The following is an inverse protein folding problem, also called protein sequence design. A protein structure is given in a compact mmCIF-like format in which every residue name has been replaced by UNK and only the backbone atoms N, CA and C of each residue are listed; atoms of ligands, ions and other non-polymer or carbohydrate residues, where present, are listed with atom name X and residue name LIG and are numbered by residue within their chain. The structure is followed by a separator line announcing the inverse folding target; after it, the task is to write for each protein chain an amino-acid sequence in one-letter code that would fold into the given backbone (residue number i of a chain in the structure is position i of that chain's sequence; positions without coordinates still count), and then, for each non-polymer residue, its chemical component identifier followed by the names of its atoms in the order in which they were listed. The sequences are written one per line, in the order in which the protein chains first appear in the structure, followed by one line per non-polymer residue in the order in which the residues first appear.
data_IF_237832250246
#
_entry.id   IF_237832250246
#
_cell.length_a   1.000
_cell.length_b   1.000
_cell.length_c   1.000
_cell.angle_alpha   90.00
_cell.angle_beta   90.00
_cell.angle_gamma   90.00
#
_symmetry.space_group_name_H-M   'P 1'
#
loop_
_entity.id
_entity.type
_entity.pdbx_description
1 polymer ?
#
# COMPACT_ATOMS: atom_id res chain seq x y z
N UNK A 1 -13.24 7.96 10.95
CA UNK A 1 -11.70 7.99 11.88
C UNK A 1 -11.18 9.50 10.76
N UNK A 2 -10.40 10.27 11.54
CA UNK A 2 -9.47 11.43 10.84
C UNK A 2 -7.94 10.70 11.04
N UNK A 3 -7.31 10.73 9.49
CA UNK A 3 -6.12 10.25 10.14
C UNK A 3 -4.82 11.27 10.07
N UNK A 4 -4.03 11.14 10.58
CA UNK A 4 -3.01 12.28 10.77
C UNK A 4 -2.60 12.54 9.47
N UNK A 5 -2.16 13.88 9.32
CA UNK A 5 -1.07 14.50 7.93
C UNK A 5 0.29 13.32 7.48
N UNK A 6 1.02 12.76 8.79
CA UNK A 6 2.32 12.19 8.70
C UNK A 6 1.74 10.72 8.29
N UNK A 7 0.51 10.13 8.80
CA UNK A 7 0.25 8.72 8.53
C UNK A 7 -0.48 9.23 7.30
N UNK A 8 -1.19 9.43 6.65
CA UNK A 8 -1.18 9.63 5.52
C UNK A 8 -0.42 9.94 4.19
N UNK A 9 0.80 10.55 4.49
CA UNK A 9 1.82 10.35 3.96
C UNK A 9 2.69 9.04 3.58
N UNK A 10 2.84 8.69 5.19
CA UNK A 10 3.24 7.25 4.90
C UNK A 10 2.32 6.52 4.55
N UNK A 11 1.05 6.83 4.45
CA UNK A 11 0.35 5.39 3.96
C UNK A 11 0.75 5.80 2.05
N UNK A 12 1.00 7.02 1.54
CA UNK A 12 0.87 6.99 0.21
C UNK A 12 2.27 6.07 -0.15
N UNK A 13 3.34 6.24 0.50
CA UNK A 13 4.40 6.29 0.29
C UNK A 13 4.84 4.65 0.34
N UNK A 14 3.92 4.24 1.42
CA UNK A 14 4.72 2.91 1.49
C UNK A 14 3.82 2.00 0.77
N UNK A 15 2.34 2.70 -0.28
CA UNK A 15 1.80 1.64 -1.18
C UNK A 15 2.83 2.30 -2.42
N UNK A 16 3.67 3.49 -2.75
CA UNK A 16 3.97 3.49 -4.00
C UNK A 16 5.55 2.41 -3.31
N UNK A 17 5.70 2.32 -2.56
CA UNK A 17 7.22 1.38 -2.22
C UNK A 17 6.65 -0.41 -2.57
N UNK A 18 5.43 -0.51 -2.10
CA UNK A 18 4.74 -1.55 -2.45
C UNK A 18 4.59 -2.04 -4.23
N UNK A 19 4.22 -1.34 -4.63
CA UNK A 19 4.12 -1.54 -5.91
C UNK A 19 5.53 -1.31 -7.12
N UNK A 20 6.39 -0.45 -6.51
CA UNK A 20 7.61 -0.50 -6.99
C UNK A 20 8.58 -1.79 -6.48
N UNK A 21 8.08 -2.76 -5.64
CA UNK A 21 9.31 -3.67 -5.60
C UNK A 21 9.39 -4.98 -6.55
N UNK A 22 7.90 -4.79 -7.49
CA UNK A 22 8.28 -5.71 -8.14
C UNK A 22 8.72 -5.08 -9.64
N UNK A 23 9.29 -3.69 -9.78
CA UNK A 23 9.97 -3.74 -10.97
C UNK A 23 9.08 -2.89 -11.49
N UNK A 24 7.58 -2.61 -11.93
CA UNK A 24 6.64 -2.38 -12.78
C UNK A 24 6.07 -1.73 -12.20
N UNK A 25 5.80 -0.18 -12.27
CA UNK A 25 4.67 0.43 -11.74
C UNK A 25 4.05 0.48 -13.01
N UNK A 26 2.89 -0.29 -13.46
CA UNK A 26 1.83 -0.55 -14.09
C UNK A 26 0.92 1.28 -14.50
N UNK A 27 0.03 0.89 -15.24
CA UNK A 27 -0.99 2.00 -15.34
C UNK A 27 -2.38 2.19 -14.63
N UNK A 28 -2.46 0.24 -14.37
CA UNK A 28 -3.15 -0.01 -13.44
C UNK A 28 -3.30 0.38 -11.97
N UNK A 29 -1.99 0.09 -11.47
CA UNK A 29 -1.60 0.33 -10.09
C UNK A 29 -1.24 1.74 -9.85
N UNK A 30 -0.59 2.44 -10.96
CA UNK A 30 -0.84 4.02 -10.65
C UNK A 30 -2.29 4.62 -10.16
N UNK A 31 -2.97 3.99 -11.41
CA UNK A 31 -4.70 4.62 -11.69
C UNK A 31 -5.18 4.36 -10.26
N UNK A 32 -4.40 2.96 -9.19
CA UNK A 32 -5.65 3.01 -7.74
C UNK A 32 -4.70 3.41 -6.94
N UNK A 33 -3.61 4.12 -6.95
CA UNK A 33 -2.49 4.64 -6.28
C UNK A 33 -3.16 6.20 -6.22
N UNK A 34 -3.22 6.38 -7.56
CA UNK A 34 -4.14 8.13 -7.53
C UNK A 34 -5.00 7.79 -7.00
N UNK A 35 -6.22 7.37 -6.90
CA UNK A 35 -7.34 7.05 -6.09
C UNK A 35 -7.10 7.63 -4.59
N UNK A 36 -6.00 6.45 -3.83
CA UNK A 36 -5.79 6.64 -2.57
C UNK A 36 -5.37 8.11 -2.11
N UNK A 37 -4.39 8.52 -3.15
CA UNK A 37 -3.94 10.29 -3.12
C UNK A 37 -5.29 11.02 -2.92
N UNK A 38 -5.79 10.70 -3.77
CA UNK A 38 -7.21 11.81 -3.93
C UNK A 38 -7.67 11.91 -2.69
N UNK A 39 -8.37 10.70 -1.93
CA UNK A 39 -9.17 9.85 -0.48
C UNK A 39 -8.38 10.73 0.47
N UNK A 40 -7.06 10.42 0.38
CA UNK A 40 -5.70 11.04 1.26
C UNK A 40 -5.68 12.42 1.47
N UNK A 41 -6.37 13.26 0.30
CA UNK A 41 -6.59 14.87 0.24
C UNK A 41 -5.12 15.25 -0.41
N UNK A 42 -4.28 14.72 -0.93
CA UNK A 42 -3.19 14.98 -2.05
C UNK A 42 -3.84 15.47 -3.11
N UNK A 43 -3.23 16.80 -3.70
CA UNK A 43 -3.20 16.87 -4.97
C UNK A 43 -2.93 16.24 -6.17
N UNK A 44 -3.60 15.96 -7.37
CA UNK A 44 -2.90 15.58 -8.90
C UNK A 44 -1.60 15.88 -8.92
N UNK A 45 -0.96 17.34 -8.83
CA UNK A 45 0.14 17.56 -9.15
C UNK A 45 0.93 17.11 -8.22
N UNK A 46 0.55 17.12 -6.53
CA UNK A 46 1.81 16.35 -5.69
C UNK A 46 1.75 14.98 -6.25
N UNK A 47 1.07 14.05 -6.58
CA UNK A 47 0.71 12.60 -6.70
C UNK A 47 1.81 12.49 -8.20
N UNK A 48 1.74 13.50 -9.10
CA UNK A 48 2.34 13.07 -10.27
C UNK A 48 4.24 13.87 -10.13
N UNK A 49 4.33 14.48 -9.04
CA UNK A 49 5.57 14.84 -8.89
C UNK A 49 6.02 13.68 -7.78
N UNK A 50 5.49 13.22 -7.13
CA UNK A 50 5.79 11.77 -6.43
C UNK A 50 6.77 11.08 -7.21
N UNK A 51 5.66 10.39 -7.70
CA UNK A 51 5.80 9.56 -9.01
C UNK A 51 6.95 9.67 -9.57
N UNK A 52 7.20 10.87 -10.35
CA UNK A 52 8.28 11.03 -11.05
C UNK A 52 9.37 11.17 -10.22
N UNK A 53 9.98 11.82 -8.89
CA UNK A 53 10.67 11.62 -8.13
C UNK A 53 10.95 9.96 -7.80
N UNK A 54 10.05 9.59 -7.26
CA UNK A 54 10.02 8.00 -7.05
C UNK A 54 10.53 6.85 -8.42
N UNK A 55 10.58 7.15 -9.63
CA UNK A 55 10.99 6.49 -10.54
C UNK A 55 12.47 6.57 -10.83
N UNK A 56 12.37 7.91 -10.33
CA UNK A 56 13.87 8.76 -10.98
C UNK A 56 15.05 8.11 -9.61
N UNK A 57 14.47 8.16 -8.83
CA UNK A 57 15.42 8.11 -7.15
C UNK A 57 15.81 6.76 -6.91
N UNK A 58 16.78 6.15 -7.25
CA UNK A 58 17.22 4.68 -7.14
C UNK A 58 17.61 5.03 -5.45
N UNK A 59 17.46 5.89 -4.60
CA UNK A 59 18.25 5.99 -2.89
C UNK A 59 17.21 6.41 -1.93
N UNK A 60 15.90 5.88 -2.82
CA UNK A 60 14.71 5.96 -2.00
C UNK A 60 14.94 5.14 -0.72
N UNK A 61 14.90 5.24 0.44
CA UNK A 61 15.20 4.06 1.81
C UNK A 61 13.79 3.57 1.96
N UNK A 62 13.27 2.27 1.57
CA UNK A 62 12.21 1.67 1.46
C UNK A 62 12.30 0.83 2.67
N UNK A 63 12.78 1.31 4.01
CA UNK A 63 12.70 0.96 5.61
C UNK A 63 11.06 0.70 5.65
N UNK A 64 10.82 -0.25 6.55
CA UNK A 64 9.29 -0.41 7.06
C UNK A 64 8.82 0.72 7.74
N UNK A 65 8.22 0.95 7.57
CA UNK A 65 6.67 2.30 8.10
C UNK A 65 5.92 1.84 9.36
N UNK A 66 6.25 2.58 10.32
CA UNK A 66 5.35 2.98 11.47
C UNK A 66 4.19 3.79 11.57
N UNK A 67 3.01 3.38 11.70
CA UNK A 67 1.72 4.06 12.21
C UNK A 67 1.59 5.02 12.90
N UNK A 68 0.58 5.53 13.51
CA UNK A 68 0.38 6.32 14.91
C UNK A 68 -0.53 5.48 15.37
N UNK A 69 -1.34 4.37 14.57
CA UNK A 69 -2.33 3.24 15.13
C UNK A 69 -2.30 2.06 14.50
N UNK A 70 -3.00 1.38 15.14
CA UNK A 70 -2.77 0.24 14.83
C UNK A 70 -3.97 -0.63 13.57
N UNK A 71 -4.73 0.05 13.86
CA UNK A 71 -6.06 0.12 12.69
C UNK A 71 -5.83 0.68 11.71
N UNK A 72 -4.67 1.70 11.59
CA UNK A 72 -4.35 2.36 10.35
C UNK A 72 -3.48 1.84 9.84
N UNK A 73 -2.34 1.03 10.37
CA UNK A 73 -1.30 -0.22 9.89
C UNK A 73 -2.05 -1.42 9.42
N UNK A 74 -3.02 -1.77 10.04
CA UNK A 74 -3.93 -2.70 9.20
C UNK A 74 -4.42 -2.38 8.21
N UNK A 75 -5.19 -1.29 8.19
CA UNK A 75 -5.77 -1.23 6.51
C UNK A 75 -4.60 -1.11 5.93
N UNK A 76 -3.61 -0.29 5.97
CA UNK A 76 -2.41 -0.07 5.11
C UNK A 76 -1.82 -1.95 4.53
N UNK A 77 -1.60 -2.66 5.48
CA UNK A 77 -0.97 -3.62 5.50
C UNK A 77 -2.46 -4.82 4.18
N UNK A 78 -3.60 -4.36 4.64
CA UNK A 78 -4.57 -5.10 3.79
C UNK A 78 -4.40 -4.87 2.40
N UNK A 79 -4.31 -3.41 2.48
CA UNK A 79 -4.63 -2.48 1.14
C UNK A 79 -3.04 -2.73 -0.04
N UNK A 80 -1.87 -2.62 0.97
CA UNK A 80 -0.48 -2.85 0.16
C UNK A 80 -0.66 -4.41 -0.21
N UNK A 81 -1.60 -5.70 0.37
CA UNK A 81 -1.89 -7.00 -0.25
C UNK A 81 -2.67 -7.03 -1.13
N UNK A 82 -3.62 -6.22 -1.37
CA UNK A 82 -4.45 -6.38 -2.45
C UNK A 82 -4.09 -5.43 -3.98
N UNK A 83 -3.19 -4.73 -3.39
CA UNK A 83 -2.23 -4.25 -4.87
C UNK A 83 -1.33 -5.24 -5.49
N UNK A 84 -0.57 -5.80 -4.58
CA UNK A 84 0.36 -6.79 -4.62
C UNK A 84 -0.03 -7.78 -5.58
N UNK A 85 -1.75 -8.11 -4.88
CA UNK A 85 -2.40 -8.71 -5.85
C UNK A 85 -3.19 -8.82 -7.01
N UNK A 86 -3.05 -7.44 -7.13
CA UNK A 86 -3.95 -6.63 -8.72
C UNK A 86 -3.30 -7.61 -9.83
N UNK A 87 -2.19 -7.67 -9.88
CA UNK A 87 -0.73 -8.15 -11.13
C UNK A 87 -1.22 -9.80 -11.22
N UNK A 88 -2.26 -10.30 -10.26
CA UNK A 88 -1.90 -11.71 -10.34
C UNK A 88 -0.89 -12.78 -9.96
N UNK A 89 0.12 -11.64 -9.28
CA UNK A 89 1.69 -12.74 -8.34
C UNK A 89 1.44 -11.61 -7.98
N UNK A 90 1.89 -12.37 -6.65
CA UNK A 90 2.62 -11.75 -5.40
C UNK A 90 4.06 -11.73 -5.22
N UNK A 91 4.79 -11.05 -5.27
CA UNK A 91 6.67 -11.24 -5.64
C UNK A 91 6.71 -11.32 -4.21
N UNK A 92 7.67 -12.12 -3.89
CA UNK A 92 8.58 -12.72 -2.73
C UNK A 92 8.90 -11.03 -1.41
N UNK A 93 9.50 -10.28 -2.68
CA UNK A 93 10.50 -8.77 -1.69
C UNK A 93 9.09 -7.87 -1.28
N UNK A 94 7.58 -8.03 -1.75
CA UNK A 94 6.41 -7.35 -1.53
C UNK A 94 6.10 -7.75 -0.25
N UNK A 95 5.61 -9.33 -0.50
CA UNK A 95 5.47 -9.94 0.72
C UNK A 95 5.94 -9.83 2.20
N UNK A 96 7.78 -10.23 2.09
CA UNK A 96 9.06 -9.82 2.97
C UNK A 96 8.65 -8.14 3.25
N UNK A 97 8.07 -7.28 2.26
CA UNK A 97 8.42 -5.86 2.96
C UNK A 97 6.97 -5.54 3.51
N UNK A 98 5.79 -6.05 3.51
CA UNK A 98 4.29 -5.88 4.04
C UNK A 98 4.70 -6.58 5.55
N UNK A 99 5.11 -7.56 5.86
CA UNK A 99 5.25 -8.34 6.91
C UNK A 99 6.19 -7.73 7.51
N UNK A 100 7.71 -7.52 7.77
CA UNK A 100 8.13 -6.46 7.96
C UNK A 100 7.59 -5.36 8.76
N UNK A 101 7.36 -4.64 7.79
CA UNK A 101 6.06 -3.46 8.33
C UNK A 101 5.06 -3.43 8.93
N UNK A 102 4.57 -4.69 9.08
CA UNK A 102 3.51 -5.27 9.80
C UNK A 102 4.29 -5.44 11.29
N UNK A 103 5.22 -6.03 11.53
CA UNK A 103 6.07 -6.32 12.45
C UNK A 103 6.26 -5.27 13.73
N UNK A 104 6.86 -4.00 12.46
CA UNK A 104 7.17 -2.79 13.21
C UNK A 104 5.72 -2.01 14.07
N UNK A 105 4.98 -2.66 13.64
CA UNK A 105 3.70 -2.13 13.66
C UNK A 105 2.43 -2.76 14.84
N UNK A 106 3.33 -4.08 15.87
CA UNK A 106 2.74 -4.90 16.56
C UNK A 106 1.55 -5.46 15.71
N UNK A 107 1.94 -5.85 14.19
CA UNK A 107 0.59 -6.86 13.78
C UNK A 107 1.68 -8.18 13.42
N UNK A 108 1.38 -9.37 13.67
CA UNK A 108 1.70 -10.91 13.75
C UNK A 108 1.88 -11.09 12.62
N UNK A 109 2.94 -12.05 11.95
CA UNK A 109 3.25 -12.50 10.60
C UNK A 109 1.84 -13.70 10.44
N UNK A 110 1.17 -13.87 10.85
CA UNK A 110 0.58 -14.89 11.15
C UNK A 110 -1.20 -14.25 10.22
N UNK A 111 -1.39 -12.90 11.29
CA UNK A 111 -2.12 -12.64 10.94
C UNK A 111 -2.14 -11.69 9.14
N UNK A 112 -0.95 -11.10 8.80
CA UNK A 112 -0.68 -11.53 7.37
C UNK A 112 -0.82 -12.28 6.36
N UNK A 113 -0.31 -13.42 6.82
CA UNK A 113 -0.56 -14.46 6.39
C UNK A 113 -1.55 -15.52 5.92
N UNK A 114 -2.31 -14.92 6.49
CA UNK A 114 -3.94 -14.91 7.03
C UNK A 114 -5.07 -14.39 5.78
N UNK A 115 -4.47 -13.01 6.20
CA UNK A 115 -5.30 -12.17 5.09
C UNK A 115 -4.78 -12.12 3.75
N UNK A 116 -3.20 -12.39 3.56
CA UNK A 116 -3.27 -12.72 2.09
C UNK A 116 -3.92 -13.81 1.70
N UNK A 117 -4.27 -14.76 2.07
CA UNK A 117 -4.88 -15.78 1.59
C UNK A 117 -6.47 -15.78 1.25
N UNK A 118 -6.77 -15.21 2.36
CA UNK A 118 -8.30 -14.56 2.51
C UNK A 118 -8.50 -13.59 1.37
N UNK A 119 -7.64 -12.52 0.82
CA UNK A 119 -7.77 -11.73 -0.56
C UNK A 119 -7.23 -12.71 -1.76
N UNK A 120 -6.54 -13.53 -1.37
CA UNK A 120 -6.48 -14.95 -2.51
C UNK A 120 -7.30 -15.75 -3.43
N UNK A 121 -8.32 -15.77 -2.02
CA UNK A 121 -9.22 -16.80 -2.32
C UNK A 121 -10.59 -16.13 -2.82
N UNK A 122 -10.54 -14.89 -2.63
CA UNK A 122 -11.48 -13.98 -3.22
C UNK A 122 -11.93 -14.05 -4.81
N UNK A 123 -12.58 -14.44 -5.81
CA UNK A 123 -12.24 -14.15 -7.35
C UNK A 123 -12.49 -12.46 -7.67
N UNK A 124 -11.00 -11.43 -7.54
CA UNK A 124 -11.44 -10.23 -7.59
C UNK A 124 -11.12 -9.55 -9.41
N UNK A 125 -11.96 -8.63 -9.70
CA UNK A 125 -12.51 -7.80 -10.49
C UNK A 125 -11.09 -6.50 -10.25
N UNK A 126 -10.43 -6.41 -10.57
CA UNK A 126 -9.23 -5.98 -10.06
C UNK A 126 -9.68 -4.25 -10.02
N UNK A 127 -10.91 -3.85 -11.19
CA UNK A 127 -11.33 -2.13 -10.63
C UNK A 127 -12.28 -2.42 -9.54
N UNK A 128 -12.82 -3.25 -8.97
CA UNK A 128 -13.80 -3.29 -8.06
C UNK A 128 -13.72 -3.31 -6.49
N UNK A 129 -12.32 -3.69 -6.37
CA UNK A 129 -11.58 -4.19 -5.10
C UNK A 129 -11.78 -3.20 -3.76
N UNK A 130 -12.86 -3.45 -2.87
CA UNK A 130 -12.98 -2.72 -1.69
C UNK A 130 -11.48 -2.27 -0.57
N UNK A 131 -11.27 -1.26 -1.34
CA UNK A 131 -9.93 -0.95 -0.08
C UNK A 131 -10.24 -0.46 1.43
N UNK A 132 -9.57 -0.96 2.59
CA UNK A 132 -9.29 -0.83 3.65
C UNK A 132 -9.89 0.38 4.15
N UNK A 133 -8.73 1.23 3.35
CA UNK A 133 -8.55 2.79 3.77
C UNK A 133 -10.26 3.34 3.07
N UNK A 134 -10.50 3.23 2.58
CA UNK A 134 -12.44 3.81 1.79
C UNK A 134 -13.09 3.73 3.10
N UNK A 135 -13.44 2.57 4.03
CA UNK A 135 -14.14 2.07 5.11
C UNK A 135 -13.31 3.33 6.27
N UNK A 136 -12.15 3.28 5.99
CA UNK A 136 -11.85 3.85 7.57
C UNK A 136 -11.98 5.58 7.62
N UNK A 137 -12.14 6.23 6.29
CA UNK A 137 -12.05 7.27 6.11
C UNK A 137 -13.72 8.50 5.87
#
# INVERSE_FOLDING_TARGET
MEIPQLDRSNYLKGLLITARKDNQLNETEISIIKKFAARLGFSSDFFEETISHLLENKYITEEPIKFSKPDIAKSFIEDGLKLAISDDKIGDDETNWLIETAQMNGIDKVWVTKKMKEIQNKPHLIGKMDFALFSLI
#
